data_IF_714564912768
#
_entry.id   IF_714564912768
#
_cell.length_a   1.000
_cell.length_b   1.000
_cell.length_c   1.000
_cell.angle_alpha   90.00
_cell.angle_beta   90.00
_cell.angle_gamma   90.00
#
_symmetry.space_group_name_H-M   'P 1'
#
loop_
_entity.id
_entity.type
_entity.pdbx_description
1 polymer ?
#
# COMPACT_ATOMS: atom_id res chain seq x y z
N UNK A 1 -11.33 20.06 31.98
CA UNK A 1 -10.78 19.07 31.18
C UNK A 1 -10.96 18.87 29.67
N UNK A 2 -10.39 20.11 28.90
CA UNK A 2 -10.58 19.77 27.85
C UNK A 2 -9.70 19.39 26.82
N UNK A 3 -9.11 18.43 26.26
CA UNK A 3 -8.39 17.82 25.17
C UNK A 3 -8.64 17.00 24.64
N UNK A 4 -9.50 16.81 24.20
CA UNK A 4 -9.51 15.85 23.18
C UNK A 4 -9.24 16.01 21.68
N UNK A 5 -8.33 16.47 20.92
CA UNK A 5 -8.12 16.80 20.10
C UNK A 5 -8.20 16.16 18.72
N UNK A 6 -9.09 17.18 18.23
CA UNK A 6 -9.55 16.53 16.86
C UNK A 6 -8.48 15.55 16.00
N UNK A 7 -8.52 14.16 16.34
CA UNK A 7 -8.61 13.38 14.91
C UNK A 7 -8.55 14.10 13.81
N UNK A 8 -8.02 14.41 12.82
CA UNK A 8 -8.42 14.97 11.53
C UNK A 8 -8.42 13.63 11.09
N UNK A 9 -9.55 13.72 10.17
CA UNK A 9 -9.93 12.16 9.26
C UNK A 9 -9.07 12.49 8.09
N UNK A 10 -7.62 11.05 8.06
CA UNK A 10 -6.75 11.07 7.15
C UNK A 10 -7.10 11.09 5.49
N UNK A 11 -6.08 11.97 5.17
CA UNK A 11 -6.49 12.78 3.47
C UNK A 11 -5.98 11.83 2.52
N UNK A 12 -5.06 11.01 3.33
CA UNK A 12 -4.48 9.85 1.92
C UNK A 12 -3.63 8.77 2.68
N UNK A 13 -3.23 7.49 1.99
CA UNK A 13 -3.28 5.97 2.34
C UNK A 13 -2.46 6.36 3.64
N UNK A 14 -1.23 7.30 3.08
CA UNK A 14 0.09 7.38 4.22
C UNK A 14 0.04 7.78 5.11
N UNK A 15 -0.85 8.51 5.45
CA UNK A 15 -1.67 8.80 6.92
C UNK A 15 -2.56 7.95 7.30
N UNK A 16 -2.78 6.79 6.80
CA UNK A 16 -3.31 5.46 7.83
C UNK A 16 -1.88 4.76 8.46
N UNK A 17 -0.98 4.74 7.93
CA UNK A 17 0.07 4.27 8.42
C UNK A 17 0.67 5.43 9.75
N UNK A 18 1.07 4.60 10.82
CA UNK A 18 2.19 5.17 11.67
C UNK A 18 3.61 5.27 11.76
N UNK A 19 4.11 4.25 10.40
CA UNK A 19 5.45 4.66 10.26
C UNK A 19 5.28 5.37 9.38
N UNK A 20 6.60 5.88 9.15
CA UNK A 20 6.76 6.86 8.41
C UNK A 20 7.90 6.38 6.99
N UNK A 21 6.79 6.05 5.57
CA UNK A 21 7.40 5.39 4.58
C UNK A 21 8.24 5.80 3.93
N UNK A 22 8.57 7.45 4.38
CA UNK A 22 9.64 8.36 3.46
C UNK A 22 10.90 8.31 4.34
N UNK A 23 11.06 7.49 5.47
CA UNK A 23 12.36 7.08 6.38
C UNK A 23 12.82 6.04 6.06
N UNK A 24 12.35 4.87 5.00
CA UNK A 24 12.29 3.77 4.96
C UNK A 24 13.87 3.48 4.85
N UNK A 25 14.51 4.14 3.63
CA UNK A 25 16.16 3.85 3.68
C UNK A 25 16.86 5.07 4.65
N UNK A 26 16.37 5.42 5.54
CA UNK A 26 17.33 6.30 5.99
C UNK A 26 18.26 5.59 7.78
N UNK A 27 17.45 4.54 8.23
CA UNK A 27 18.09 3.51 9.21
C UNK A 27 18.42 2.20 8.40
N UNK A 28 19.77 1.45 8.52
CA UNK A 28 20.26 0.49 7.88
C UNK A 28 19.44 -0.94 8.35
N UNK A 29 18.57 -0.82 9.12
CA UNK A 29 17.27 -2.11 9.11
C UNK A 29 16.50 -2.81 8.23
N UNK A 30 16.61 -2.55 6.66
CA UNK A 30 16.32 -3.27 5.71
C UNK A 30 17.15 -4.36 5.29
N UNK A 31 16.51 -5.44 4.22
CA UNK A 31 16.75 -6.54 3.52
C UNK A 31 16.77 -6.27 2.53
N UNK A 32 17.57 -6.47 1.60
CA UNK A 32 17.18 -6.94 0.23
C UNK A 32 17.02 -8.36 0.16
N UNK A 33 15.92 -8.57 -0.17
CA UNK A 33 15.00 -9.83 -0.24
C UNK A 33 15.21 -10.31 -2.08
N UNK A 34 15.20 -9.56 -2.96
CA UNK A 34 14.98 -9.75 -3.98
C UNK A 34 15.91 -8.96 -5.23
N UNK A 35 16.51 -9.33 -6.64
CA UNK A 35 16.92 -8.84 -7.67
C UNK A 35 16.95 -9.51 -8.45
N UNK A 36 15.93 -8.28 -9.64
CA UNK A 36 16.11 -9.13 -11.14
C UNK A 36 16.30 -7.91 -11.85
N UNK A 37 16.59 -8.51 -13.08
CA UNK A 37 17.66 -7.61 -13.62
C UNK A 37 17.04 -8.43 -15.61
N UNK A 38 16.51 -7.62 -15.71
CA UNK A 38 15.99 -7.38 -17.53
C UNK A 38 16.45 -6.42 -18.41
N UNK A 39 15.98 -6.74 -19.25
CA UNK A 39 16.95 -5.61 -20.68
C UNK A 39 16.37 -4.43 -20.50
N UNK A 40 17.43 -3.36 -20.28
CA UNK A 40 17.03 -1.74 -19.84
C UNK A 40 16.75 -1.72 -18.55
N UNK A 41 16.43 -2.75 -17.47
CA UNK A 41 15.76 -2.39 -16.46
C UNK A 41 16.19 -3.46 -15.48
N UNK A 42 16.77 -2.78 -14.03
CA UNK A 42 16.79 -3.62 -13.01
C UNK A 42 15.77 -3.45 -11.82
N UNK A 43 15.35 -4.40 -11.13
CA UNK A 43 13.93 -4.43 -10.34
C UNK A 43 14.99 -4.56 -9.05
N UNK A 44 14.94 -4.17 -7.47
CA UNK A 44 15.80 -4.65 -6.24
C UNK A 44 14.06 -4.23 -5.17
N UNK A 45 13.83 -5.48 -4.62
CA UNK A 45 13.17 -5.43 -3.59
C UNK A 45 13.36 -5.50 -2.05
N UNK A 46 13.67 -4.58 -1.30
CA UNK A 46 14.04 -4.03 0.00
C UNK A 46 12.81 -4.37 1.06
N UNK A 47 12.82 -5.59 2.24
CA UNK A 47 12.08 -5.75 3.24
C UNK A 47 12.60 -5.05 4.51
N UNK A 48 11.63 -4.66 5.20
CA UNK A 48 11.66 -3.79 6.60
C UNK A 48 10.50 -4.69 7.33
N UNK A 49 11.06 -5.55 8.41
CA UNK A 49 10.10 -5.48 9.91
C UNK A 49 9.67 -4.58 10.41
N UNK A 50 8.27 -4.24 10.62
CA UNK A 50 7.81 -2.89 11.16
C UNK A 50 7.86 -3.21 12.72
N UNK A 51 8.22 -2.49 13.53
CA UNK A 51 8.67 -2.72 15.39
C UNK A 51 7.22 -3.05 15.91
N UNK A 52 6.04 -2.66 15.32
CA UNK A 52 4.87 -3.40 15.65
C UNK A 52 3.64 -3.32 14.09
N UNK A 53 2.78 -3.77 14.64
CA UNK A 53 1.22 -4.34 13.27
C UNK A 53 0.46 -2.78 13.06
N UNK A 54 0.79 -2.87 12.09
CA UNK A 54 0.09 -1.59 11.35
C UNK A 54 -1.66 -1.85 10.96
N UNK A 55 -2.10 -1.24 11.64
CA UNK A 55 -3.73 -1.50 10.82
C UNK A 55 -3.94 -2.81 11.51
N UNK A 56 -3.45 -3.52 12.10
CA UNK A 56 -3.64 -4.35 13.12
C UNK A 56 -3.68 -5.52 11.93
N UNK A 57 -2.83 -5.46 11.15
CA UNK A 57 -2.88 -6.34 9.65
C UNK A 57 -1.52 -6.62 9.40
N UNK A 58 -0.14 -5.65 8.72
CA UNK A 58 0.88 -5.37 8.27
C UNK A 58 1.83 -5.08 9.45
N UNK A 59 2.35 -6.37 9.74
CA UNK A 59 4.36 -5.90 10.48
C UNK A 59 5.43 -5.54 9.73
N UNK A 60 5.32 -5.76 8.57
CA UNK A 60 6.58 -5.55 6.97
C UNK A 60 6.11 -5.00 6.10
N UNK A 61 6.96 -3.92 5.39
CA UNK A 61 6.61 -3.22 4.10
C UNK A 61 8.08 -3.47 3.67
N UNK A 62 7.19 -3.47 2.41
CA UNK A 62 8.35 -4.06 0.78
C UNK A 62 8.26 -2.98 0.03
N UNK A 63 9.49 -2.77 -0.64
CA UNK A 63 9.91 -1.29 -1.34
C UNK A 63 10.25 -2.30 -2.89
N UNK A 64 9.74 -2.24 -3.72
CA UNK A 64 10.18 -2.24 -4.65
C UNK A 64 10.65 -0.88 -5.83
N UNK A 65 12.00 -0.67 -6.08
CA UNK A 65 12.72 -0.16 -7.00
C UNK A 65 12.75 -0.86 -7.72
N UNK A 66 12.26 0.06 -9.11
CA UNK A 66 12.58 -0.14 -10.41
C UNK A 66 13.55 1.16 -11.22
N UNK A 67 14.53 0.66 -11.63
CA UNK A 67 15.86 1.64 -12.16
C UNK A 67 15.99 1.11 -13.45
N UNK A 68 15.39 2.30 -14.51
CA UNK A 68 15.90 2.15 -15.95
C UNK A 68 17.27 2.38 -16.66
N UNK A 69 17.61 1.36 -17.02
CA UNK A 69 19.14 1.45 -17.32
C UNK A 69 19.51 2.45 -18.84
N UNK A 70 18.62 2.40 -19.37
CA UNK A 70 18.54 3.67 -20.32
C UNK A 70 18.18 5.40 -20.38
N UNK A 71 17.29 5.29 -19.19
CA UNK A 71 17.15 6.75 -19.06
C UNK A 71 18.44 6.86 -17.39
N UNK A 72 19.21 6.87 -17.40
CA UNK A 72 19.93 7.67 -16.08
C UNK A 72 19.64 8.97 -15.42
N UNK A 73 18.67 9.56 -16.58
CA UNK A 73 18.51 10.50 -15.99
C UNK A 73 16.32 10.91 -14.93
N UNK A 74 16.24 9.35 -16.13
CA UNK A 74 14.87 9.37 -15.41
C UNK A 74 14.65 8.97 -14.27
N UNK A 75 13.07 9.37 -13.64
CA UNK A 75 12.83 8.67 -11.91
C UNK A 75 12.40 7.53 -11.81
N UNK A 76 13.14 7.02 -10.73
CA UNK A 76 12.86 5.51 -10.63
C UNK A 76 11.47 5.39 -10.13
N UNK A 77 10.65 4.34 -10.50
CA UNK A 77 9.51 3.96 -10.12
C UNK A 77 9.91 3.51 -8.64
N UNK A 78 8.88 3.64 -7.57
CA UNK A 78 8.61 2.93 -6.46
C UNK A 78 6.98 2.20 -6.32
N UNK A 79 7.30 0.75 -5.79
CA UNK A 79 5.87 0.70 -5.69
C UNK A 79 6.21 0.23 -4.27
N UNK A 80 5.53 0.15 -3.56
CA UNK A 80 5.28 -0.52 -1.89
C UNK A 80 4.44 -1.01 -1.54
N UNK A 81 4.18 -2.22 -0.65
CA UNK A 81 3.74 -3.78 -0.77
C UNK A 81 3.74 -3.65 0.64
N UNK A 82 2.49 -3.95 1.54
CA UNK A 82 2.35 -4.33 2.83
C UNK A 82 1.68 -5.42 2.94
N UNK A 83 2.05 -6.40 2.66
CA UNK A 83 1.91 -7.77 3.08
C UNK A 83 1.46 -8.02 4.54
N UNK A 84 0.32 -8.82 4.81
CA UNK A 84 0.21 -9.46 5.93
C UNK A 84 0.21 -10.57 6.22
N UNK A 85 0.88 -11.55 7.34
CA UNK A 85 0.87 -12.77 7.66
C UNK A 85 -0.51 -13.21 7.77
N UNK A 86 0.11 -14.83 7.73
CA UNK A 86 -1.62 -15.51 7.83
C UNK A 86 -2.54 -15.80 8.28
N UNK A 87 -1.32 -15.42 9.88
CA UNK A 87 -2.25 -15.49 10.77
C UNK A 87 -2.91 -13.91 11.58
N UNK A 88 -2.40 -12.77 10.88
CA UNK A 88 -3.05 -11.73 10.81
C UNK A 88 -4.10 -11.31 10.05
N UNK A 89 -4.20 -11.86 8.68
CA UNK A 89 -5.53 -11.48 8.14
C UNK A 89 -6.94 -12.61 8.35
N UNK A 90 -7.40 -11.44 9.00
CA UNK A 90 -8.76 -11.32 9.30
C UNK A 90 -10.04 -10.69 8.51
N UNK A 91 -11.29 -10.91 8.56
CA UNK A 91 -12.25 -10.22 7.77
C UNK A 91 -12.73 -9.22 8.41
N UNK A 92 -12.76 -8.95 10.11
CA UNK A 92 -12.90 -8.03 10.61
C UNK A 92 -11.98 -6.72 10.45
N UNK A 93 -10.44 -6.87 10.32
CA UNK A 93 -9.41 -5.82 10.31
C UNK A 93 -9.52 -5.53 8.66
N UNK A 94 -10.07 -6.17 7.71
CA UNK A 94 -10.28 -5.64 5.96
C UNK A 94 -11.45 -5.23 5.82
N UNK A 95 -12.30 -5.41 6.66
CA UNK A 95 -13.78 -4.74 6.38
C UNK A 95 -13.46 -3.12 7.27
N UNK A 96 -12.52 -2.73 8.19
CA UNK A 96 -12.07 -1.47 9.01
C UNK A 96 -10.85 -1.08 7.73
N UNK A 97 -10.33 -1.57 7.28
CA UNK A 97 -9.24 -1.36 6.36
C UNK A 97 -9.79 -0.80 4.60
N UNK A 98 -10.73 -1.40 4.33
CA UNK A 98 -11.91 -0.95 3.12
C UNK A 98 -12.35 0.00 3.62
N UNK A 99 -12.91 0.70 4.56
CA UNK A 99 -14.28 1.51 5.15
C UNK A 99 -12.89 2.84 5.18
N UNK A 100 -11.93 2.67 5.86
CA UNK A 100 -11.37 3.37 5.79
C UNK A 100 -10.17 4.12 4.23
N UNK A 101 -10.25 3.35 3.63
CA UNK A 101 -9.98 3.44 2.06
C UNK A 101 -10.99 4.23 1.24
N UNK A 102 -12.44 3.64 1.58
CA UNK A 102 -13.74 4.29 1.11
C UNK A 102 -13.63 5.92 1.40
N UNK A 103 -13.44 6.12 2.79
CA UNK A 103 -13.26 7.39 3.36
C UNK A 103 -12.38 8.26 2.58
N UNK A 104 -11.27 8.14 2.42
CA UNK A 104 -10.35 8.59 2.08
C UNK A 104 -10.89 8.84 0.19
N UNK A 105 -10.88 8.08 -0.55
CA UNK A 105 -10.89 7.68 -2.22
C UNK A 105 -12.14 8.08 -2.37
N UNK A 106 -13.56 7.36 -1.75
CA UNK A 106 -14.64 7.31 -2.53
C UNK A 106 -14.82 5.84 -2.94
N UNK A 107 -15.67 5.54 -3.90
CA UNK A 107 -16.22 4.37 -4.98
C UNK A 107 -14.43 3.83 -5.41
N UNK A 108 -14.66 2.66 -5.54
CA UNK A 108 -13.06 1.88 -6.23
C UNK A 108 -13.41 2.17 -7.82
N UNK A 109 -12.44 1.77 -8.04
CA UNK A 109 -12.18 1.20 -9.68
C UNK A 109 -13.14 0.65 -10.47
N UNK A 110 -14.25 -0.43 -9.56
CA UNK A 110 -15.39 -0.95 -10.35
C UNK A 110 -16.67 -0.45 -9.79
N UNK A 111 -16.78 0.63 -9.07
CA UNK A 111 -17.62 1.75 -8.22
C UNK A 111 -18.10 0.79 -7.47
N UNK A 112 -17.56 0.47 -6.48
CA UNK A 112 -17.97 -0.46 -5.23
C UNK A 112 -17.27 0.49 -4.03
N UNK A 113 -17.95 0.96 -2.99
CA UNK A 113 -18.01 1.48 -1.84
C UNK A 113 -17.48 0.49 -0.43
N UNK A 114 -18.32 0.71 0.49
CA UNK A 114 -18.37 -0.28 1.42
C UNK A 114 -18.08 -1.70 1.03
N UNK A 115 -17.76 -2.50 1.89
CA UNK A 115 -18.02 -4.09 1.97
C UNK A 115 -19.07 -4.33 2.00
N UNK A 116 -19.05 -5.45 1.03
CA UNK A 116 -20.59 -5.79 0.59
C UNK A 116 -20.45 -7.32 0.98
N UNK A 117 -21.97 -8.27 0.84
CA UNK A 117 -21.65 -9.85 0.85
C UNK A 117 -21.17 -10.22 -0.07
N UNK A 118 -20.78 -9.89 -1.11
CA UNK A 118 -20.10 -10.48 -2.71
C UNK A 118 -18.52 -10.16 -1.63
N UNK A 119 -18.17 -9.47 -1.54
CA UNK A 119 -16.88 -9.40 -0.50
C UNK A 119 -16.17 -10.35 0.01
N UNK A 120 -17.52 -10.31 1.27
CA UNK A 120 -17.08 -11.34 1.83
C UNK A 120 -17.45 -12.91 1.61
N UNK A 121 -17.82 -13.10 0.63
CA UNK A 121 -18.11 -14.45 0.03
C UNK A 121 -17.07 -14.66 -1.11
N UNK A 122 -16.52 -13.51 -1.67
CA UNK A 122 -15.43 -13.41 -2.45
C UNK A 122 -13.96 -14.14 -1.15
N UNK A 123 -13.73 -13.35 -0.41
CA UNK A 123 -12.90 -13.57 0.38
C UNK A 123 -13.08 -14.94 1.00
N UNK A 124 -13.79 -15.68 1.50
CA UNK A 124 -14.35 -16.69 1.82
C UNK A 124 -13.81 -18.34 0.95
N UNK A 125 -14.02 -17.05 -0.52
CA UNK A 125 -14.01 -18.48 -1.57
C UNK A 125 -12.34 -18.27 -1.67
N UNK A 126 -12.17 -17.39 -1.55
CA UNK A 126 -9.95 -17.16 -1.46
C UNK A 126 -9.39 -15.99 -2.40
N UNK A 127 -10.79 -15.47 -2.43
CA UNK A 127 -10.12 -14.06 -3.64
C UNK A 127 -10.94 -12.91 -2.86
N UNK A 128 -10.44 -11.68 -2.96
CA UNK A 128 -10.54 -10.26 -3.11
C UNK A 128 -10.26 -9.21 -3.06
N UNK A 129 -10.69 -8.22 -3.90
CA UNK A 129 -9.53 -6.98 -4.57
C UNK A 129 -10.43 -6.08 -4.67
N UNK A 130 -9.51 -4.87 -4.16
CA UNK A 130 -10.00 -3.54 -4.26
C UNK A 130 -9.37 -2.52 -4.98
N UNK A 131 -9.12 -2.13 -5.68
CA UNK A 131 -8.78 -1.22 -6.37
C UNK A 131 -8.71 0.47 -6.76
N UNK A 132 -8.42 1.76 -6.53
CA UNK A 132 -8.27 2.88 -6.90
C UNK A 132 -7.29 3.39 -7.65
N UNK A 133 -7.27 3.88 -8.69
CA UNK A 133 -6.84 4.63 -9.89
C UNK A 133 -6.79 6.15 -9.37
N UNK A 134 -5.61 6.60 -9.29
CA UNK A 134 -5.97 8.19 -8.54
C UNK A 134 -4.89 8.89 -8.74
N UNK A 135 -5.14 10.22 -8.81
CA UNK A 135 -4.31 11.42 -9.37
C UNK A 135 -4.63 11.86 -10.89
N UNK A 136 -3.55 12.79 -11.95
CA UNK A 136 -4.29 12.86 -13.27
C UNK A 136 -2.81 13.52 -13.71
N UNK A 137 -3.10 13.35 -15.29
CA UNK A 137 -1.85 13.13 -15.88
C UNK A 137 -0.25 12.55 -15.66
N UNK A 138 0.79 12.99 -15.30
CA UNK A 138 1.88 12.26 -15.25
C UNK A 138 2.33 12.12 -13.47
N UNK A 139 0.77 12.15 -12.89
CA UNK A 139 1.02 11.82 -11.46
C UNK A 139 -0.08 10.84 -11.02
N UNK A 140 0.04 10.03 -11.59
CA UNK A 140 -1.00 8.89 -11.84
C UNK A 140 -0.48 7.92 -10.79
N UNK A 141 -0.96 7.40 -9.74
CA UNK A 141 -0.62 6.06 -8.67
C UNK A 141 -1.73 5.65 -8.69
N UNK A 142 -1.99 4.07 -8.05
CA UNK A 142 -2.94 3.22 -7.63
C UNK A 142 -2.52 2.53 -6.23
N UNK A 143 -3.75 2.37 -5.55
CA UNK A 143 -4.17 1.35 -4.02
C UNK A 143 -4.63 0.50 -4.45
N UNK A 144 -4.47 -0.22 -4.32
CA UNK A 144 -4.75 -1.77 -4.18
C UNK A 144 -5.04 -2.63 -2.89
N UNK A 145 -5.99 -3.05 -2.84
CA UNK A 145 -5.80 -3.98 -1.76
C UNK A 145 -6.74 -5.44 -2.09
N UNK A 146 -5.91 -6.25 -1.72
CA UNK A 146 -5.52 -7.83 -2.51
C UNK A 146 -5.41 -8.84 -1.46
N UNK A 147 -6.51 -10.04 -1.84
CA UNK A 147 -6.11 -11.14 -0.91
C UNK A 147 -6.48 -12.37 -1.93
N UNK A 148 -5.65 -13.25 -1.88
CA UNK A 148 -5.90 -15.11 -2.42
C UNK A 148 -5.10 -15.55 -1.62
N UNK A 149 -5.53 -16.92 -1.35
CA UNK A 149 -5.05 -18.37 -0.81
C UNK A 149 -3.52 -18.54 -0.54
N UNK A 150 -2.70 -18.49 -1.58
CA UNK A 150 -1.17 -18.42 -2.29
C UNK A 150 -0.80 -17.46 -1.33
N UNK A 151 -1.04 -15.83 -1.91
CA UNK A 151 -0.14 -15.08 -1.60
C UNK A 151 -0.59 -14.11 -0.18
N UNK A 152 -1.58 -14.40 0.41
CA UNK A 152 -2.02 -13.81 1.50
C UNK A 152 -2.81 -12.56 1.27
N UNK A 153 -3.07 -11.61 2.20
CA UNK A 153 -3.48 -10.42 2.24
C UNK A 153 -2.71 -9.25 1.65
N UNK A 154 -2.51 -8.11 0.82
CA UNK A 154 -1.07 -7.32 0.85
C UNK A 154 -2.14 -6.07 0.31
N UNK A 155 -1.66 -4.76 1.01
CA UNK A 155 -1.98 -3.71 0.60
C UNK A 155 -0.88 -3.02 -0.53
N UNK A 156 -1.50 -2.61 -1.91
CA UNK A 156 -0.04 -2.10 -2.44
C UNK A 156 -0.62 -0.85 -2.48
N UNK A 157 0.85 0.22 -2.54
CA UNK A 157 0.82 1.33 -3.57
C UNK A 157 1.73 1.71 -4.69
N UNK A 158 0.97 1.64 -5.97
CA UNK A 158 1.57 1.49 -7.14
C UNK A 158 2.35 2.72 -7.80
N UNK A 159 3.38 3.59 -8.08
CA UNK A 159 3.78 4.16 -8.26
C UNK A 159 3.92 5.61 -6.68
N UNK A 160 4.55 4.89 -5.91
CA UNK A 160 4.70 6.14 -4.76
C UNK A 160 5.21 7.20 -4.65
N UNK A 161 6.03 7.01 -5.60
CA UNK A 161 6.88 8.22 -5.78
C UNK A 161 5.63 9.69 -6.46
N UNK A 162 5.11 8.91 -6.97
CA UNK A 162 3.91 10.29 -7.97
C UNK A 162 2.55 10.64 -6.80
N UNK A 163 2.64 9.61 -5.57
CA UNK A 163 2.03 9.96 -4.62
C UNK A 163 2.70 11.10 -3.69
N UNK A 164 3.64 11.18 -2.90
CA UNK A 164 4.81 11.45 -2.71
C UNK A 164 4.09 13.22 -3.42
N UNK A 165 4.59 13.27 -4.94
CA UNK A 165 4.75 14.50 -5.27
C UNK A 165 3.13 15.53 -5.13
N UNK A 166 2.26 14.63 -5.23
CA UNK A 166 0.69 15.45 -4.83
C UNK A 166 0.59 15.73 -3.90
N UNK A 167 1.46 15.44 -2.66
CA UNK A 167 1.10 15.45 -1.24
C UNK A 167 1.83 16.55 -0.66
N UNK A 168 3.39 16.65 -1.48
CA UNK A 168 4.53 17.34 -1.26
C UNK A 168 3.73 19.70 -1.87
N UNK A 169 2.72 19.49 -2.86
CA UNK A 169 2.37 20.65 -3.55
C UNK A 169 1.59 21.08 -2.77
#
# INVERSE_FOLDING_TARGET
MSAFGLFKEPKNIIELFTFDLTTFFYEEDYEEISFEEQEGLFMIEYEKVLPWIEIDLFNKVVFRVFNDKKNIVGSNHINVNFPAEPDHTNMANIKKLTHKLFKIYGWDDENLGEMTVKDETGFNNGFFERQWTLGEGKNVYSVRLIYNTRDGLSLRILFFNHLLELIQK
#
